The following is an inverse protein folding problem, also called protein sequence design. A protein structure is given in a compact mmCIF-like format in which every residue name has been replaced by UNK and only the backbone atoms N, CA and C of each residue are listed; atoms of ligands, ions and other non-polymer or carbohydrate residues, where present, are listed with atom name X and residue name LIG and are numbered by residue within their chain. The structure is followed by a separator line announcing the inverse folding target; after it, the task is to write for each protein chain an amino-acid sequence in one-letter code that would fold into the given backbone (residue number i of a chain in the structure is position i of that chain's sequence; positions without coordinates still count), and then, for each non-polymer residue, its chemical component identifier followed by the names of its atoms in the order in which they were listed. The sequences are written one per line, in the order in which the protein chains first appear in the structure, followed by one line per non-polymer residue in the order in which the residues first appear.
data_IF_741537300353
#
_entry.id   IF_741537300353
#
_cell.length_a   1.000
_cell.length_b   1.000
_cell.length_c   1.000
_cell.angle_alpha   90.00
_cell.angle_beta   90.00
_cell.angle_gamma   90.00
#
_symmetry.space_group_name_H-M   'P 1'
#
loop_
_entity.id
_entity.type
_entity.pdbx_description
1 polymer ?
#
# COMPACT_ATOMS: atom_id res chain seq x y z
N UNK A 1 4.87 17.51 5.42
CA UNK A 1 4.51 16.33 4.59
C UNK A 1 6.21 15.91 5.47
N UNK A 2 7.48 16.33 5.72
CA UNK A 2 8.73 15.53 6.42
C UNK A 2 8.11 15.25 8.01
N UNK A 3 7.82 16.41 8.60
CA UNK A 3 7.09 16.01 10.08
C UNK A 3 6.25 14.73 10.54
N UNK A 4 5.15 14.62 9.39
CA UNK A 4 4.22 13.30 9.20
C UNK A 4 4.77 11.47 8.61
N UNK A 5 6.28 11.95 8.17
CA UNK A 5 6.58 10.92 7.64
C UNK A 5 8.01 10.70 8.74
N UNK A 6 8.61 11.36 9.71
CA UNK A 6 9.90 11.29 10.52
C UNK A 6 9.18 10.05 11.69
N UNK A 7 10.02 8.95 12.08
CA UNK A 7 9.62 7.99 13.21
C UNK A 7 9.71 9.20 14.60
N UNK A 8 8.56 8.79 15.13
CA UNK A 8 8.42 9.04 16.20
C UNK A 8 7.30 10.90 16.44
N UNK A 9 6.87 11.24 15.22
CA UNK A 9 6.04 12.45 14.83
C UNK A 9 5.17 12.24 14.01
N UNK A 10 5.40 11.14 12.95
CA UNK A 10 4.67 11.25 11.77
C UNK A 10 3.82 10.14 11.40
N UNK A 11 1.97 10.12 11.44
CA UNK A 11 1.26 9.18 10.91
C UNK A 11 0.68 9.96 9.41
N UNK A 12 1.50 8.78 8.47
CA UNK A 12 1.69 9.12 7.16
C UNK A 12 -0.20 9.83 6.35
N UNK A 13 -0.64 8.68 6.94
CA UNK A 13 -2.41 8.24 6.93
C UNK A 13 -3.04 9.56 5.87
N UNK A 14 -3.56 10.72 6.50
CA UNK A 14 -3.73 12.24 6.56
C UNK A 14 -3.27 12.81 5.29
N UNK A 15 -2.97 12.76 4.12
CA UNK A 15 -2.59 13.79 3.35
C UNK A 15 -3.05 14.07 2.11
N UNK A 16 -3.23 15.56 2.26
CA UNK A 16 -4.13 16.28 1.43
C UNK A 16 -3.87 15.82 -0.06
N UNK A 17 -2.72 15.04 -0.63
CA UNK A 17 -2.56 14.01 -1.81
C UNK A 17 -3.68 13.38 -2.07
N UNK A 18 -3.72 12.21 -1.06
CA UNK A 18 -4.76 11.18 -1.10
C UNK A 18 -5.87 11.22 -1.58
N UNK A 19 -6.45 12.90 -1.24
CA UNK A 19 -7.88 13.18 -1.60
C UNK A 19 -7.96 13.79 -3.17
N UNK A 20 -6.46 13.84 -3.87
CA UNK A 20 -6.35 13.91 -5.11
C UNK A 20 -6.63 13.04 -6.09
N UNK A 21 -6.96 11.67 -5.86
CA UNK A 21 -6.81 10.86 -6.94
C UNK A 21 -8.01 10.87 -7.48
N UNK A 22 -9.16 11.56 -7.86
CA UNK A 22 -10.25 11.46 -8.91
C UNK A 22 -10.33 12.58 -9.14
N UNK A 23 -9.12 14.05 -9.25
CA UNK A 23 -9.20 15.68 -9.53
C UNK A 23 -8.21 15.44 -10.47
N UNK A 24 -8.34 16.74 -11.34
CA UNK A 24 -7.22 16.58 -12.42
C UNK A 24 -5.89 16.55 -12.25
N UNK A 25 -5.48 16.77 -11.21
CA UNK A 25 -4.54 16.55 -10.31
C UNK A 25 -3.56 15.48 -9.78
N UNK A 26 -4.63 14.28 -10.28
CA UNK A 26 -4.34 12.85 -10.77
C UNK A 26 -3.14 12.47 -11.46
N UNK A 27 -3.11 13.48 -12.56
CA UNK A 27 -1.97 13.43 -13.90
C UNK A 27 -0.55 13.76 -13.20
N UNK A 28 -0.30 14.39 -12.05
CA UNK A 28 0.82 15.09 -11.65
C UNK A 28 1.40 13.84 -10.75
N UNK A 29 0.75 12.72 -10.18
CA UNK A 29 1.60 11.86 -9.34
C UNK A 29 2.66 10.99 -10.63
N UNK A 30 2.21 10.56 -11.53
CA UNK A 30 3.71 9.83 -12.58
C UNK A 30 4.82 11.22 -12.79
N UNK A 31 4.35 11.94 -11.90
CA UNK A 31 6.03 13.04 -12.73
C UNK A 31 6.68 13.54 -11.34
N UNK A 32 6.08 14.51 -10.43
CA UNK A 32 6.34 14.77 -8.92
C UNK A 32 5.61 13.81 -7.93
N UNK A 33 5.08 13.19 -8.05
CA UNK A 33 4.50 12.16 -6.81
C UNK A 33 3.02 13.18 -5.55
N UNK A 34 3.34 12.45 -4.97
CA UNK A 34 2.36 13.01 -3.55
C UNK A 34 2.89 14.19 -3.01
N UNK A 35 4.29 14.55 -3.32
CA UNK A 35 4.56 16.09 -2.57
C UNK A 35 4.58 16.56 -3.39
N UNK A 36 4.56 16.83 -5.15
CA UNK A 36 4.22 17.60 -5.88
C UNK A 36 3.22 17.76 -5.96
N UNK A 37 1.88 17.07 -5.70
CA UNK A 37 0.06 17.14 -5.56
C UNK A 37 0.01 18.22 -4.59
N UNK A 38 0.59 18.03 -3.34
CA UNK A 38 0.05 18.64 -2.05
C UNK A 38 0.82 19.97 -1.98
N UNK A 39 2.34 20.14 -2.68
CA UNK A 39 2.47 21.71 -3.22
C UNK A 39 1.80 22.37 -4.08
N UNK A 40 1.57 21.53 -5.46
CA UNK A 40 0.05 22.21 -6.18
C UNK A 40 -1.30 22.68 -5.44
N UNK A 41 -1.39 22.18 -4.79
CA UNK A 41 -2.66 21.76 -3.75
C UNK A 41 -2.43 23.51 -3.08
N UNK A 42 -1.51 23.66 -2.42
CA UNK A 42 -1.14 24.64 -1.56
C UNK A 42 -0.95 25.96 -2.27
N UNK A 43 -0.01 26.10 -3.31
CA UNK A 43 0.23 26.73 -4.53
C UNK A 43 -1.28 27.58 -4.81
N UNK A 44 -1.96 26.72 -5.61
CA UNK A 44 -3.27 26.88 -5.99
C UNK A 44 -4.14 27.99 -4.77
N UNK A 45 -4.28 27.43 -3.90
CA UNK A 45 -4.79 27.62 -2.30
C UNK A 45 -4.29 28.78 -2.06
N UNK A 46 -3.08 29.03 -1.93
CA UNK A 46 -2.42 30.54 -1.41
C UNK A 46 -2.01 31.59 -2.41
N UNK A 47 -2.78 31.36 -3.50
CA UNK A 47 -2.59 31.97 -4.84
C UNK A 47 -3.90 33.02 -5.59
N UNK A 48 -4.30 33.83 -5.13
CA UNK A 48 -5.24 34.94 -5.99
C UNK A 48 -5.08 35.64 -7.30
N UNK A 49 -3.77 35.38 -7.61
CA UNK A 49 -3.45 35.70 -9.56
C UNK A 49 -4.52 35.47 -10.26
N UNK A 50 -4.93 35.92 -11.21
CA UNK A 50 -5.78 35.14 -11.91
C UNK A 50 -4.53 34.20 -13.20
N UNK A 51 -3.58 35.05 -13.56
CA UNK A 51 -2.64 34.64 -14.42
C UNK A 51 -1.81 33.63 -13.85
N UNK A 52 -1.21 33.39 -12.73
CA UNK A 52 -0.51 32.77 -12.22
C UNK A 52 -1.79 30.87 -11.99
N UNK A 53 -2.90 31.20 -11.89
CA UNK A 53 -4.01 30.28 -11.68
C UNK A 53 -4.25 29.46 -13.08
N UNK A 54 -4.28 30.29 -14.04
CA UNK A 54 -4.28 30.15 -15.31
C UNK A 54 -3.46 29.11 -16.18
N UNK A 55 -1.90 29.65 -15.63
CA UNK A 55 -0.61 29.04 -15.49
C UNK A 55 -0.58 27.87 -15.28
N UNK A 56 -1.13 27.24 -13.68
CA UNK A 56 -0.96 26.39 -13.09
C UNK A 56 -2.25 25.13 -13.83
N UNK A 57 -3.20 26.04 -14.46
CA UNK A 57 -4.50 24.90 -14.81
C UNK A 57 -3.93 24.49 -16.29
N UNK A 58 -3.19 25.53 -17.27
CA UNK A 58 -2.18 24.43 -18.44
C UNK A 58 -1.59 23.83 -18.06
N UNK A 59 -0.68 23.70 -17.14
CA UNK A 59 0.52 23.02 -16.37
C UNK A 59 -0.14 21.27 -16.30
N UNK A 60 -1.39 21.94 -15.39
CA UNK A 60 -2.32 20.33 -15.19
C UNK A 60 -2.94 19.51 -16.34
N UNK A 61 -3.34 20.94 -17.39
CA UNK A 61 -4.18 20.41 -18.51
C UNK A 61 -3.14 19.35 -19.46
N UNK A 62 -2.05 20.37 -19.49
CA UNK A 62 -0.52 19.52 -20.39
C UNK A 62 -0.34 18.32 -19.98
N UNK A 63 -0.28 18.15 -18.01
CA UNK A 63 -0.39 16.93 -17.77
C UNK A 63 -0.61 15.46 -18.09
N UNK A 64 -2.01 15.74 -17.91
CA UNK A 64 -3.16 15.15 -18.34
C UNK A 64 -2.77 14.49 -19.84
N UNK A 65 -2.40 15.10 -21.02
CA UNK A 65 -2.35 14.24 -22.38
C UNK A 65 -0.79 13.85 -22.54
N UNK A 66 0.25 14.14 -21.24
CA UNK A 66 1.30 13.33 -21.23
C UNK A 66 1.30 11.87 -21.54
N UNK A 67 1.37 10.95 -22.24
CA UNK A 67 2.01 9.37 -22.33
C UNK A 67 2.48 8.72 -21.69
N UNK A 68 1.90 7.93 -21.22
CA UNK A 68 2.90 6.84 -20.12
C UNK A 68 3.45 6.59 -20.62
N UNK A 69 4.87 6.37 -20.05
CA UNK A 69 6.36 5.87 -20.23
C UNK A 69 6.51 4.28 -20.33
N UNK A 70 5.27 4.02 -19.71
CA UNK A 70 5.59 2.54 -18.99
C UNK A 70 5.02 1.60 -20.51
N UNK A 71 5.21 0.45 -20.97
CA UNK A 71 4.94 -0.48 -21.79
C UNK A 71 4.49 -1.58 -21.19
N UNK A 72 3.44 -2.26 -21.32
CA UNK A 72 2.72 -3.66 -21.08
C UNK A 72 3.44 -4.46 -21.63
N UNK A 73 4.30 -5.66 -20.89
CA UNK A 73 5.37 -6.96 -21.05
C UNK A 73 3.92 -7.98 -20.91
N UNK A 74 3.42 -8.19 -20.84
CA UNK A 74 2.39 -8.82 -20.42
C UNK A 74 0.93 -8.85 -19.66
N UNK A 75 0.41 -10.04 -19.11
CA UNK A 75 -0.34 -9.60 -17.41
C UNK A 75 0.06 -10.99 -17.16
N UNK A 76 -0.72 -10.93 -16.18
CA UNK A 76 -0.61 -12.54 -14.82
C UNK A 76 -2.24 -12.33 -14.52
N UNK A 77 -2.93 -13.21 -14.59
CA UNK A 77 -4.00 -13.82 -13.95
C UNK A 77 -4.02 -13.89 -12.55
N UNK A 78 -4.82 -13.47 -11.65
CA UNK A 78 -5.16 -13.72 -10.22
C UNK A 78 -6.14 -13.91 -9.79
N UNK A 79 -6.08 -14.50 -8.39
CA UNK A 79 -6.95 -14.93 -7.65
C UNK A 79 -7.14 -14.13 -6.12
N UNK A 80 -7.75 -12.79 -6.09
CA UNK A 80 -7.61 -12.30 -4.61
C UNK A 80 -8.52 -12.94 -3.32
N UNK A 81 -8.16 -13.67 -2.81
CA UNK A 81 -8.93 -14.37 -1.89
C UNK A 81 -9.49 -13.70 -0.22
N UNK A 82 -10.26 -13.23 -0.16
CA UNK A 82 -11.24 -12.33 0.76
C UNK A 82 -11.92 -13.90 1.75
N UNK A 83 -11.09 -14.18 2.67
CA UNK A 83 -11.59 -15.19 3.62
C UNK A 83 -12.70 -14.81 4.62
N UNK A 84 -12.86 -13.69 5.16
CA UNK A 84 -13.04 -12.89 5.85
C UNK A 84 -12.72 -13.04 7.14
N UNK A 85 -13.69 -12.72 8.35
CA UNK A 85 -13.50 -12.97 10.05
C UNK A 85 -14.88 -12.85 10.77
N UNK A 86 -15.10 -13.73 11.40
CA UNK A 86 -16.14 -13.91 12.28
C UNK A 86 -16.40 -12.40 13.31
N UNK A 87 -15.14 -12.11 13.81
CA UNK A 87 -15.33 -10.22 15.36
C UNK A 87 -14.34 -9.29 13.74
N UNK A 88 -15.55 -8.60 14.18
CA UNK A 88 -14.63 -7.22 13.53
C UNK A 88 -13.87 -6.13 15.01
N UNK A 89 -12.95 -5.53 14.94
CA UNK A 89 -11.76 -5.17 15.75
C UNK A 89 -10.81 -5.70 16.47
N UNK A 90 -10.50 -5.64 17.35
CA UNK A 90 -9.17 -6.15 17.57
C UNK A 90 -9.24 -7.70 17.85
N UNK A 91 -10.55 -8.23 18.34
CA UNK A 91 -10.72 -9.36 18.60
C UNK A 91 -10.72 -10.24 16.85
N UNK A 92 -10.76 -9.85 15.99
CA UNK A 92 -10.83 -10.43 14.73
C UNK A 92 -10.06 -12.18 14.81
N UNK A 93 -9.11 -12.28 15.51
CA UNK A 93 -8.47 -13.44 15.94
C UNK A 93 -8.15 -14.22 16.98
N UNK A 94 -9.31 -13.83 17.90
CA UNK A 94 -9.38 -13.83 18.98
C UNK A 94 -9.32 -16.05 19.04
N UNK A 95 -10.16 -16.57 17.96
CA UNK A 95 -9.66 -17.91 18.00
C UNK A 95 -8.85 -18.41 17.25
N UNK A 96 -7.53 -19.15 17.55
CA UNK A 96 -7.03 -19.39 16.70
C UNK A 96 -6.72 -20.86 15.61
N UNK A 97 -6.24 -20.05 13.96
CA UNK A 97 -6.66 -20.82 13.28
C UNK A 97 -7.91 -20.71 12.01
N UNK A 98 -8.51 -19.78 12.68
CA UNK A 98 -9.98 -19.50 12.42
C UNK A 98 -10.05 -18.76 11.18
N UNK A 99 -8.90 -18.05 11.06
CA UNK A 99 -8.74 -17.10 10.37
C UNK A 99 -7.98 -17.64 8.78
N UNK A 100 -7.14 -18.60 9.41
CA UNK A 100 -6.37 -19.71 7.98
C UNK A 100 -7.84 -20.64 7.57
N UNK A 101 -8.60 -21.10 8.53
CA UNK A 101 -9.59 -22.18 8.14
C UNK A 101 -10.76 -21.68 7.03
N UNK A 102 -10.82 -20.50 6.98
CA UNK A 102 -11.86 -19.67 6.29
C UNK A 102 -11.35 -19.74 5.26
N UNK A 103 -10.02 -19.11 5.03
CA UNK A 103 -9.30 -18.49 3.92
C UNK A 103 -8.95 -19.99 2.78
N UNK A 104 -8.46 -21.06 3.57
CA UNK A 104 -8.80 -22.45 3.45
C UNK A 104 -9.54 -23.31 2.29
N UNK A 105 -11.10 -22.82 3.62
CA UNK A 105 -12.42 -23.19 3.08
C UNK A 105 -12.74 -22.27 1.53
N UNK A 106 -12.37 -20.85 1.34
CA UNK A 106 -13.18 -20.25 0.14
C UNK A 106 -11.86 -20.89 -0.93
N UNK A 107 -10.72 -20.83 -0.88
CA UNK A 107 -9.86 -20.94 -1.55
C UNK A 107 -10.54 -22.87 -2.44
N UNK A 108 -10.42 -23.67 -1.76
CA UNK A 108 -11.03 -24.80 -2.06
C UNK A 108 -12.14 -25.06 -2.66
N UNK A 109 -13.32 -24.16 -2.07
CA UNK A 109 -14.87 -23.76 -2.78
C UNK A 109 -14.45 -23.29 -3.82
N UNK A 110 -13.89 -22.44 -4.33
CA UNK A 110 -14.03 -21.26 -5.42
C UNK A 110 -13.20 -21.76 -6.31
N UNK A 111 -11.87 -21.99 -6.29
CA UNK A 111 -10.75 -22.15 -7.06
C UNK A 111 -10.92 -23.53 -7.81
N UNK A 112 -10.30 -23.65 -8.97
CA UNK A 112 -9.98 -24.96 -9.63
C UNK A 112 -8.63 -24.56 -10.29
N UNK A 113 -7.79 -26.20 -10.22
CA UNK A 113 -6.59 -26.52 -10.63
C UNK A 113 -6.06 -25.82 -11.72
N UNK A 114 -4.90 -25.07 -12.18
CA UNK A 114 -4.78 -24.33 -13.30
C UNK A 114 -5.65 -22.86 -13.77
N UNK A 115 -6.61 -22.70 -12.94
CA UNK A 115 -7.33 -21.53 -12.72
C UNK A 115 -6.58 -20.27 -13.24
N UNK A 116 -6.25 -20.13 -12.47
CA UNK A 116 -5.03 -19.13 -12.07
C UNK A 116 -3.49 -18.46 -12.31
N UNK A 117 -2.87 -17.81 -12.56
CA UNK A 117 -1.69 -17.84 -12.42
C UNK A 117 -0.44 -17.49 -11.19
N UNK A 118 -1.44 -17.00 -9.87
CA UNK A 118 -1.23 -16.58 -8.65
C UNK A 118 -2.49 -16.90 -7.77
N UNK A 119 -2.69 -17.08 -6.60
CA UNK A 119 -3.63 -16.89 -5.76
C UNK A 119 -3.10 -15.81 -4.64
N UNK A 120 -3.61 -14.96 -4.32
CA UNK A 120 -3.42 -13.74 -3.08
C UNK A 120 -4.09 -13.71 -1.87
N UNK A 121 -3.89 -14.26 -0.95
CA UNK A 121 -4.32 -13.84 0.45
C UNK A 121 -3.87 -12.88 0.92
N UNK A 122 -4.55 -12.00 2.19
CA UNK A 122 -4.12 -10.86 2.82
C UNK A 122 -3.02 -11.33 3.98
N UNK A 123 -2.93 -10.23 4.91
CA UNK A 123 -2.01 -9.57 5.42
C UNK A 123 -3.00 -10.68 7.16
N UNK A 124 -2.30 -11.36 7.64
CA UNK A 124 -2.78 -12.10 8.79
C UNK A 124 -3.74 -13.20 8.37
N UNK A 125 -3.47 -13.59 7.08
CA UNK A 125 -4.67 -14.89 6.79
C UNK A 125 -4.41 -15.81 7.42
N UNK A 126 -2.96 -16.38 8.01
CA UNK A 126 -2.40 -17.02 8.76
C UNK A 126 -1.99 -16.53 10.11
N UNK A 127 -3.19 -16.85 10.93
CA UNK A 127 -3.37 -15.79 12.33
C UNK A 127 -2.32 -17.04 12.77
N UNK A 128 -1.92 -17.76 13.04
CA UNK A 128 -0.97 -18.52 13.90
C UNK A 128 1.11 -18.41 13.04
N UNK A 129 1.90 -18.93 13.85
CA UNK A 129 2.97 -18.88 13.40
C UNK A 129 3.60 -20.22 12.49
N UNK A 130 3.22 -20.42 10.80
CA UNK A 130 3.31 -21.05 10.28
C UNK A 130 4.70 -22.00 10.12
N UNK A 131 6.04 -21.25 10.78
CA UNK A 131 7.03 -22.30 10.91
C UNK A 131 6.98 -22.59 11.78
N UNK A 132 6.07 -22.60 13.02
CA UNK A 132 5.75 -23.39 14.34
C UNK A 132 5.55 -24.37 14.00
N UNK A 133 4.03 -24.21 13.37
CA UNK A 133 3.33 -25.70 13.09
C UNK A 133 3.62 -25.97 11.65
N UNK A 134 3.60 -27.57 11.41
CA UNK A 134 4.25 -28.06 10.27
C UNK A 134 3.05 -28.42 9.39
N UNK A 135 1.68 -28.51 10.03
CA UNK A 135 0.28 -28.91 10.04
C UNK A 135 -0.52 -28.08 8.96
N UNK A 136 -0.04 -26.77 9.56
CA UNK A 136 -0.56 -25.55 9.08
C UNK A 136 -0.10 -25.33 7.83
N UNK A 137 1.41 -25.37 7.41
CA UNK A 137 2.79 -25.04 6.25
C UNK A 137 2.09 -26.25 5.37
N UNK A 138 1.86 -27.69 5.74
CA UNK A 138 1.90 -28.45 4.63
C UNK A 138 0.02 -28.14 4.57
N UNK A 139 -0.92 -27.53 4.89
CA UNK A 139 -2.17 -27.96 4.50
C UNK A 139 -1.71 -26.75 3.25
N UNK A 140 -0.98 -25.30 3.41
CA UNK A 140 -0.85 -24.97 2.36
C UNK A 140 -0.23 -25.48 1.45
N UNK A 141 0.82 -26.17 1.36
CA UNK A 141 1.62 -27.17 0.17
C UNK A 141 1.12 -28.04 0.16
N UNK A 142 -0.27 -28.32 -0.01
CA UNK A 142 -1.36 -29.18 -0.62
C UNK A 142 -1.89 -28.92 -1.13
N UNK A 143 -2.82 -27.73 -0.66
CA UNK A 143 -3.89 -26.59 -1.51
C UNK A 143 -3.00 -26.24 -2.75
N UNK A 144 -1.83 -25.32 -2.61
CA UNK A 144 -0.90 -25.20 -3.82
C UNK A 144 -0.40 -26.58 -5.11
N UNK A 145 -0.27 -27.61 -4.04
CA UNK A 145 -0.26 -28.53 -5.19
C UNK A 145 -1.49 -29.24 -5.76
N UNK A 146 -2.45 -29.35 -5.17
CA UNK A 146 -3.88 -29.61 -5.88
C UNK A 146 -4.41 -28.89 -6.61
N UNK A 147 -4.20 -27.16 -6.47
CA UNK A 147 -4.39 -26.47 -7.78
C UNK A 147 -3.28 -26.03 -8.56
N UNK A 148 -2.51 -26.47 -8.59
CA UNK A 148 -1.25 -26.51 -9.19
C UNK A 148 -0.93 -24.82 -9.50
N UNK A 149 -0.81 -24.11 -8.46
CA UNK A 149 -0.80 -22.57 -8.02
C UNK A 149 -0.14 -22.38 -7.03
N UNK A 150 0.76 -21.32 -7.27
CA UNK A 150 1.76 -20.55 -6.50
C UNK A 150 0.84 -19.99 -5.66
N UNK A 151 0.61 -19.56 -4.21
CA UNK A 151 0.07 -18.99 -2.98
C UNK A 151 0.41 -17.95 -2.31
N UNK A 152 0.35 -16.85 -2.23
CA UNK A 152 1.11 -15.78 -1.88
C UNK A 152 0.20 -15.33 -0.64
N UNK A 153 0.42 -15.72 0.80
CA UNK A 153 0.24 -16.01 1.73
C UNK A 153 0.69 -14.87 2.90
N UNK A 154 -0.20 -13.67 3.79
CA UNK A 154 0.41 -13.20 4.95
C UNK A 154 0.00 -13.98 5.91
N UNK A 155 1.12 -13.75 6.92
CA UNK A 155 1.30 -14.33 8.16
C UNK A 155 1.86 -13.63 9.76
N UNK A 156 1.73 -14.32 10.28
CA UNK A 156 2.28 -13.86 11.46
C UNK A 156 3.54 -14.44 12.20
N UNK A 157 4.23 -14.25 12.63
CA UNK A 157 5.45 -14.59 13.15
C UNK A 157 6.31 -13.99 14.36
N UNK A 158 7.21 -13.66 14.89
CA UNK A 158 7.94 -12.63 15.82
C UNK A 158 7.91 -11.18 14.58
N UNK A 159 6.82 -11.46 13.18
CA UNK A 159 6.95 -10.03 12.29
C UNK A 159 6.03 -10.77 11.71
N UNK A 160 5.70 -9.54 11.23
CA UNK A 160 4.15 -9.78 10.23
C UNK A 160 5.42 -10.07 8.64
N UNK A 161 4.48 -10.86 7.69
CA UNK A 161 5.25 -11.92 6.48
C UNK A 161 4.49 -11.46 5.77
N UNK A 162 5.27 -11.97 4.50
CA UNK A 162 4.18 -12.66 3.19
C UNK A 162 5.28 -13.65 2.61
N UNK A 163 4.48 -14.12 2.70
CA UNK A 163 4.97 -16.14 2.10
C UNK A 163 4.51 -16.68 0.74
N UNK A 164 5.61 -16.46 0.19
CA UNK A 164 5.05 -17.47 -1.48
C UNK A 164 5.41 -19.19 -1.23
N UNK A 165 4.56 -19.76 -1.54
CA UNK A 165 4.48 -21.59 -1.64
C UNK A 165 4.62 -21.59 -2.95
N UNK A 166 5.17 -22.66 -3.99
CA UNK A 166 5.21 -22.94 -5.18
C UNK A 166 5.81 -24.20 -4.76
N UNK A 167 5.23 -25.42 -4.67
CA UNK A 167 4.42 -25.54 -4.04
C UNK A 167 4.99 -25.60 -2.57
N UNK A 168 6.39 -25.62 -2.12
CA UNK A 168 7.14 -25.49 -1.08
C UNK A 168 7.83 -24.01 -0.91
N UNK A 169 8.18 -23.69 0.37
CA UNK A 169 8.05 -22.41 0.90
C UNK A 169 9.43 -21.49 -0.38
N UNK A 170 8.90 -20.81 -0.99
CA UNK A 170 9.51 -20.64 -2.49
C UNK A 170 10.10 -18.94 -1.93
N UNK A 171 9.60 -17.80 -0.86
CA UNK A 171 10.37 -16.83 -0.59
C UNK A 171 9.46 -16.66 0.60
N UNK A 172 10.15 -15.63 1.23
CA UNK A 172 9.39 -14.97 2.39
C UNK A 172 10.05 -13.41 2.52
N UNK A 173 9.12 -12.58 2.71
CA UNK A 173 9.17 -11.21 2.75
C UNK A 173 8.69 -10.77 4.13
N UNK A 174 9.72 -10.03 5.09
CA UNK A 174 9.30 -9.38 6.46
C UNK A 174 8.62 -7.84 6.21
N UNK A 175 7.82 -7.67 6.66
CA UNK A 175 7.31 -6.38 6.57
C UNK A 175 8.58 -5.48 6.86
N UNK A 176 8.67 -3.97 6.51
CA UNK A 176 10.09 -3.39 6.96
C UNK A 176 9.43 -2.36 7.74
N UNK A 177 8.54 -1.22 7.62
CA UNK A 177 7.52 -0.15 8.10
C UNK A 177 6.23 -0.81 9.27
N UNK A 178 7.19 -1.03 9.76
CA UNK A 178 5.95 -1.51 11.25
C UNK A 178 4.66 -0.14 11.09
N UNK A 179 3.59 -0.87 11.90
CA UNK A 179 2.12 0.01 12.39
C UNK A 179 2.72 0.70 13.71
N UNK A 180 2.99 2.00 13.87
CA UNK A 180 3.12 2.78 15.13
C UNK A 180 2.00 2.00 15.92
N UNK A 181 2.19 1.92 17.26
CA UNK A 181 1.18 1.21 18.10
C UNK A 181 0.10 0.17 17.81
N UNK A 182 0.43 -0.24 16.78
CA UNK A 182 -0.67 -1.85 16.49
C UNK A 182 0.72 -3.07 16.55
N UNK A 183 2.28 -2.84 16.05
CA UNK A 183 3.01 -3.72 16.01
C UNK A 183 4.45 -3.47 16.93
N UNK A 184 4.14 -2.26 17.24
CA UNK A 184 5.36 -1.78 17.99
C UNK A 184 4.69 -0.61 18.62
N UNK A 185 5.32 -0.24 20.14
CA UNK A 185 5.83 1.19 20.83
C UNK A 185 6.32 2.13 20.43
N UNK A 186 6.10 3.15 19.63
CA UNK A 186 7.42 4.05 19.85
C UNK A 186 7.81 4.58 21.21
N UNK A 187 9.36 4.71 21.50
CA UNK A 187 9.80 4.90 22.61
C UNK A 187 8.96 4.25 23.75
N UNK A 188 8.81 3.17 23.76
CA UNK A 188 7.72 2.37 24.69
C UNK A 188 8.02 2.84 26.43
N UNK A 189 9.64 2.50 26.40
CA UNK A 189 10.17 2.84 27.64
C UNK A 189 9.32 4.72 28.75
N UNK A 190 9.15 5.57 27.80
CA UNK A 190 8.15 6.65 28.28
C UNK A 190 6.92 6.28 28.04
N UNK A 191 6.12 5.30 27.10
CA UNK A 191 4.79 5.55 27.27
C UNK A 191 4.06 4.49 27.72
N UNK A 192 4.81 3.68 28.47
CA UNK A 192 4.55 2.70 28.92
C UNK A 192 4.13 3.37 30.36
N UNK A 193 4.71 4.44 30.96
CA UNK A 193 4.63 5.18 32.37
C UNK A 193 3.48 5.92 32.19
N UNK A 194 2.46 6.04 31.14
CA UNK A 194 1.71 7.08 30.84
C UNK A 194 -0.04 5.84 30.33
N UNK A 195 0.59 4.64 29.98
CA UNK A 195 -0.51 3.43 29.75
C UNK A 195 -0.40 2.72 30.08
N UNK A 196 -1.35 1.78 30.46
CA UNK A 196 -1.24 0.16 30.67
C UNK A 196 -1.94 -0.25 29.05
N UNK A 197 -1.95 0.48 28.22
CA UNK A 197 -2.26 -0.14 26.80
C UNK A 197 -0.68 -0.81 26.14
N UNK A 198 0.11 -0.05 26.44
CA UNK A 198 1.17 -0.81 25.96
C UNK A 198 1.86 -1.92 26.19
N UNK A 199 1.26 -2.48 27.63
CA UNK A 199 1.22 -4.19 27.52
C UNK A 199 0.28 -4.97 26.86
N UNK A 200 -0.34 -4.65 25.65
CA UNK A 200 -1.19 -5.45 25.14
C UNK A 200 -0.69 -5.54 23.76
N UNK A 201 0.36 -5.13 23.31
CA UNK A 201 1.19 -4.72 21.98
C UNK A 201 2.46 -5.36 22.04
N UNK A 202 2.82 -6.73 21.64
CA UNK A 202 4.20 -7.04 21.56
C UNK A 202 5.61 -6.61 19.81
N UNK A 203 6.41 -6.19 20.54
CA UNK A 203 6.86 -5.60 19.25
C UNK A 203 7.39 -6.11 18.74
N UNK A 204 6.99 -6.10 17.23
CA UNK A 204 7.32 -6.99 16.01
C UNK A 204 8.63 -6.75 15.87
N UNK A 205 9.38 -7.79 14.85
CA UNK A 205 10.86 -7.43 14.05
C UNK A 205 10.34 -7.12 12.57
N UNK A 206 11.21 -5.63 12.41
CA UNK A 206 11.07 -5.15 11.25
C UNK A 206 12.18 -5.78 10.43
N UNK A 207 11.40 -6.46 8.97
CA UNK A 207 12.55 -6.71 8.10
C UNK A 207 13.50 -5.57 7.46
N UNK A 208 14.37 -6.58 6.75
CA UNK A 208 15.47 -5.55 6.36
C UNK A 208 15.48 -5.56 4.32
N UNK A 209 15.14 -6.69 4.07
CA UNK A 209 14.95 -7.03 2.57
C UNK A 209 13.90 -6.32 1.87
N UNK A 210 14.42 -6.02 0.55
CA UNK A 210 13.43 -5.50 -0.48
C UNK A 210 12.31 -6.71 -0.60
N UNK A 211 11.31 -6.13 -0.83
CA UNK A 211 9.56 -6.50 -0.30
C UNK A 211 9.66 -7.14 -2.32
N UNK A 212 10.21 -7.34 -2.69
CA UNK A 212 10.01 -7.77 -4.27
C UNK A 212 9.71 -9.35 -4.15
N UNK A 213 8.67 -10.17 -4.95
CA UNK A 213 8.73 -11.62 -4.78
C UNK A 213 8.51 -12.00 -6.61
N UNK A 214 9.49 -12.76 -6.89
CA UNK A 214 9.32 -13.45 -8.12
C UNK A 214 8.30 -14.77 -8.25
N UNK A 215 7.43 -14.25 -9.14
CA UNK A 215 5.98 -15.20 -9.47
C UNK A 215 6.76 -15.76 -10.99
N UNK A 216 7.14 -17.01 -10.69
CA UNK A 216 6.85 -17.40 -12.48
C UNK A 216 7.62 -16.97 -13.66
N UNK A 217 8.81 -15.98 -12.90
CA UNK A 217 9.65 -15.14 -13.20
C UNK A 217 8.93 -13.96 -13.10
N UNK A 218 8.11 -13.56 -13.14
CA UNK A 218 7.30 -12.30 -13.26
C UNK A 218 7.14 -11.49 -11.97
N UNK A 219 8.05 -10.05 -11.68
CA UNK A 219 8.61 -9.76 -10.22
C UNK A 219 7.24 -8.94 -9.90
N UNK A 220 6.97 -8.76 -8.49
CA UNK A 220 5.93 -8.47 -8.11
C UNK A 220 6.43 -7.51 -6.46
N UNK A 221 5.80 -6.25 -6.57
CA UNK A 221 6.31 -5.44 -5.00
C UNK A 221 5.76 -5.62 -4.00
N UNK A 222 5.43 -6.15 -3.07
CA UNK A 222 4.55 -6.68 -1.98
C UNK A 222 4.28 -5.77 -1.00
N UNK A 223 3.86 -5.05 -0.65
CA UNK A 223 3.19 -3.77 0.46
C UNK A 223 2.19 -4.97 1.56
N UNK A 224 2.60 -4.67 2.72
CA UNK A 224 2.08 -5.23 4.00
C UNK A 224 1.08 -4.00 4.75
N UNK A 225 -0.18 -3.51 4.03
CA UNK A 225 -0.69 -2.90 4.96
C UNK A 225 -0.34 -1.02 5.16
N UNK A 226 0.37 -0.73 6.41
CA UNK A 226 0.45 0.55 6.60
C UNK A 226 2.07 0.94 5.81
N UNK A 227 2.87 -0.59 5.07
CA UNK A 227 4.02 -0.01 4.01
C UNK A 227 3.52 0.99 3.21
N UNK A 228 2.37 1.21 2.92
CA UNK A 228 1.72 2.15 1.63
C UNK A 228 1.59 3.11 1.85
N UNK A 229 1.97 3.64 2.96
CA UNK A 229 1.94 5.10 3.34
C UNK A 229 3.42 5.82 3.06
N UNK A 230 4.40 4.91 3.12
CA UNK A 230 5.83 4.57 3.22
C UNK A 230 6.43 5.31 1.45
N UNK A 231 6.75 6.55 1.35
CA UNK A 231 6.92 7.14 -0.08
C UNK A 231 8.60 6.84 -0.44
N UNK A 232 9.63 5.93 0.16
CA UNK A 232 10.53 5.29 -0.45
C UNK A 232 10.33 4.33 -1.17
N UNK A 233 9.30 3.92 -0.47
CA UNK A 233 9.47 2.35 -1.90
C UNK A 233 9.31 2.73 -3.47
N UNK A 234 8.36 4.31 -3.84
CA UNK A 234 8.58 4.44 -4.69
C UNK A 234 9.56 4.24 -5.57
N UNK A 235 10.50 4.41 -4.57
CA UNK A 235 11.89 4.44 -5.50
C UNK A 235 12.60 3.12 -5.93
N UNK A 236 12.05 2.93 -4.90
CA UNK A 236 12.81 0.77 -4.94
C UNK A 236 11.78 0.35 -5.82
N UNK A 237 10.89 0.43 -6.47
CA UNK A 237 9.83 -0.50 -7.32
C UNK A 237 10.31 -0.56 -8.43
N UNK A 238 10.94 -1.65 -8.97
CA UNK A 238 11.57 -1.97 -9.99
C UNK A 238 11.10 -3.34 -10.50
N UNK A 239 9.73 -3.51 -10.34
CA UNK A 239 8.57 -4.92 -10.78
C UNK A 239 7.76 -4.90 -11.26
N UNK A 240 7.07 -5.11 -12.28
CA UNK A 240 6.06 -5.27 -13.06
C UNK A 240 4.46 -4.60 -12.50
N UNK A 241 4.20 -5.35 -11.08
CA UNK A 241 2.87 -5.07 -10.61
C UNK A 241 3.16 -5.22 -8.78
N UNK A 242 2.29 -4.58 -8.41
CA UNK A 242 1.87 -4.27 -7.17
C UNK A 242 1.15 -5.36 -6.19
N UNK A 243 1.35 -5.77 -4.95
CA UNK A 243 0.49 -6.75 -4.54
C UNK A 243 0.31 -5.73 -2.91
N UNK A 244 -1.08 -5.51 -2.89
CA UNK A 244 -1.52 -5.04 -0.78
C UNK A 244 -1.61 -6.19 -0.84
N UNK A 245 -1.41 -6.62 0.82
CA UNK A 245 -1.84 -7.71 1.57
C UNK A 245 -2.42 -6.66 2.39
N UNK A 246 -3.58 -6.34 3.04
CA UNK A 246 -4.37 -5.88 4.18
C UNK A 246 -4.97 -6.48 4.59
N UNK A 247 -5.50 -6.17 6.15
CA UNK A 247 -6.07 -6.53 7.28
C UNK A 247 -6.81 -5.64 7.76
N UNK A 248 -7.65 -5.05 7.25
CA UNK A 248 -9.30 -4.29 7.67
C UNK A 248 -10.12 -4.63 8.47
N UNK A 249 -9.90 -5.78 9.39
CA UNK A 249 -10.97 -6.24 10.10
C UNK A 249 -10.38 -5.45 11.43
N UNK A 250 -9.49 -4.69 11.98
CA UNK A 250 -9.52 -4.04 12.72
C UNK A 250 -10.18 -2.77 12.81
N UNK A 251 -10.24 -2.24 11.55
CA UNK A 251 -11.16 -0.69 11.12
C UNK A 251 -12.69 -1.06 11.63
N UNK A 252 -12.68 -2.48 11.49
CA UNK A 252 -14.34 -2.09 11.30
C UNK A 252 -15.03 -1.58 9.93
N UNK A 253 -16.46 -1.17 10.12
CA UNK A 253 -17.01 -0.16 9.24
C UNK A 253 -17.00 1.18 9.11
N UNK A 254 -16.09 1.20 8.53
CA UNK A 254 -15.33 2.72 9.01
C UNK A 254 -14.55 3.11 7.80
N UNK A 255 -14.64 4.13 7.60
CA UNK A 255 -13.96 5.68 6.12
C UNK A 255 -13.01 4.68 6.10
N UNK A 256 -11.92 3.88 7.08
CA UNK A 256 -10.68 3.88 6.29
C UNK A 256 -10.51 3.09 5.60
N UNK A 257 -11.10 1.90 5.64
CA UNK A 257 -11.16 1.24 4.48
C UNK A 257 -11.28 1.92 3.07
N UNK A 258 -12.03 2.87 2.68
CA UNK A 258 -11.93 3.57 1.61
C UNK A 258 -11.04 4.52 1.68
N UNK A 259 -10.18 5.07 3.04
CA UNK A 259 -8.98 6.12 2.89
C UNK A 259 -8.16 5.09 2.19
N UNK A 260 -7.29 3.71 2.85
CA UNK A 260 -6.51 2.75 2.13
C UNK A 260 -6.58 2.33 1.16
N UNK A 261 -7.90 1.96 0.34
CA UNK A 261 -8.18 1.84 -1.11
C UNK A 261 -7.62 3.31 -1.56
N UNK A 262 -7.93 4.53 -1.66
CA UNK A 262 -7.17 5.61 -2.18
C UNK A 262 -6.27 5.60 -2.00
N UNK A 263 -5.51 5.04 -1.03
CA UNK A 263 -3.50 5.57 -0.77
C UNK A 263 -3.23 4.28 -2.19
N UNK A 264 -3.91 3.11 -2.17
CA UNK A 264 -3.30 2.22 -2.93
C UNK A 264 -3.48 2.83 -4.52
N UNK A 265 -4.84 3.08 -4.64
CA UNK A 265 -4.74 3.98 -6.02
C UNK A 265 -3.86 5.21 -6.08
N UNK A 266 -3.02 5.58 -5.49
CA UNK A 266 -2.26 6.97 -5.68
C UNK A 266 -1.35 5.81 -5.78
N UNK A 267 -1.01 5.13 -5.24
CA UNK A 267 0.55 4.22 -5.51
C UNK A 267 0.21 3.72 -6.96
N UNK A 268 -0.45 2.82 -7.36
CA UNK A 268 -0.98 2.60 -8.77
C UNK A 268 -0.22 3.64 -9.80
N UNK A 269 -0.85 5.16 -9.26
CA UNK A 269 -0.63 6.35 -10.40
C UNK A 269 0.93 6.67 -10.50
N UNK A 270 1.07 7.02 -9.02
CA UNK A 270 2.62 7.07 -8.95
C UNK A 270 3.54 6.21 -9.33
N UNK A 271 3.59 5.26 -9.31
CA UNK A 271 4.50 3.98 -10.30
C UNK A 271 3.85 3.79 -11.20
N UNK A 272 2.60 3.92 -11.79
CA UNK A 272 2.22 3.21 -13.58
C UNK A 272 1.87 1.99 -13.18
N UNK A 273 1.48 1.43 -12.65
CA UNK A 273 1.50 0.19 -12.06
C UNK A 273 0.05 -0.69 -11.54
N UNK A 274 -0.40 -1.61 -12.16
CA UNK A 274 -1.58 -2.07 -11.78
C UNK A 274 -1.13 -2.81 -10.48
N UNK A 275 -2.38 -2.61 -9.50
CA UNK A 275 -2.57 -3.56 -7.99
C UNK A 275 -3.36 -4.34 -8.09
N UNK A 276 -3.10 -5.53 -7.73
CA UNK A 276 -3.66 -6.38 -6.80
C UNK A 276 -4.04 -6.40 -5.16
N UNK A 277 -4.88 -5.53 -4.74
CA UNK A 277 -5.14 -5.39 -3.65
C UNK A 277 -6.16 -6.34 -2.76
N UNK A 278 -5.60 -6.72 -1.96
CA UNK A 278 -6.99 -8.12 -1.10
C UNK A 278 -6.40 -7.74 0.26
N UNK A 279 -7.85 -7.86 0.97
CA UNK A 279 -8.16 -7.92 2.22
C UNK A 279 -8.60 -8.83 2.89
N UNK A 280 -8.27 -9.11 4.56
CA UNK A 280 -9.24 -9.87 4.95
C UNK A 280 -10.51 -10.28 4.77
N UNK A 281 -11.47 -8.67 4.82
CA UNK A 281 -13.03 -8.69 5.62
C UNK A 281 -13.59 -7.18 4.49
N UNK A 282 -12.17 -6.50 4.27
CA UNK A 282 -12.44 -5.47 3.51
C UNK A 282 -13.08 -5.12 2.50
N UNK A 283 -11.81 -4.37 1.74
CA UNK A 283 -12.11 -4.17 0.32
C UNK A 283 -11.21 -4.55 -0.58
N UNK A 284 -11.63 -5.93 -1.09
CA UNK A 284 -10.77 -6.48 -2.48
C UNK A 284 -11.14 -5.87 -3.64
N UNK A 285 -10.20 -5.80 -4.41
CA UNK A 285 -10.23 -5.13 -5.56
C UNK A 285 -8.98 -5.48 -6.50
N UNK A 286 -8.74 -5.29 -7.86
CA UNK A 286 -7.84 -4.63 -8.72
C UNK A 286 -8.00 -3.36 -9.08
N UNK A 287 -6.89 -2.80 -9.29
CA UNK A 287 -6.83 -0.88 -9.61
C UNK A 287 -5.70 -1.27 -10.73
N UNK A 288 -6.04 -0.19 -11.42
CA UNK A 288 -5.73 -0.18 -13.27
C UNK A 288 -4.63 1.11 -12.22
N UNK A 289 -3.64 1.11 -13.54
CA UNK A 289 -2.22 1.78 -13.30
C UNK A 289 -2.63 3.44 -13.08
N UNK A 290 -4.01 3.72 -13.46
CA UNK A 290 -4.29 5.31 -14.07
C UNK A 290 -5.17 5.41 -12.58
N UNK A 291 -5.13 4.66 -11.67
CA UNK A 291 -6.12 4.94 -10.13
C UNK A 291 -7.78 4.34 -10.24
N UNK A 292 -7.91 3.68 -11.52
CA UNK A 292 -9.79 2.90 -11.89
C UNK A 292 -9.32 1.69 -11.02
N UNK A 293 -10.64 1.81 -10.30
CA UNK A 293 -11.11 -0.12 -10.12
C UNK A 293 -11.53 -0.59 -10.88
N UNK A 294 -10.92 -1.69 -11.40
CA UNK A 294 -11.54 -2.63 -12.57
C UNK A 294 -12.23 -3.34 -12.30
N UNK A 295 -12.12 -4.11 -10.94
CA UNK A 295 -13.41 -4.81 -10.30
C UNK A 295 -13.41 -4.99 -8.92
N UNK A 296 -14.08 -5.33 -7.78
CA UNK A 296 -13.98 -5.31 -6.12
C UNK A 296 -15.18 -6.13 -5.74
N UNK A 297 -14.82 -7.01 -4.81
CA UNK A 297 -15.74 -7.27 -3.81
C UNK A 297 -16.25 -6.58 -3.65
N UNK A 298 -17.91 -7.09 -2.56
CA UNK A 298 -18.46 -6.37 -1.60
C UNK A 298 -17.69 -6.48 -0.18
N UNK A 299 -17.57 -5.65 0.45
CA UNK A 299 -17.24 -5.96 1.97
C UNK A 299 -17.84 -6.77 2.55
N UNK A 300 -16.99 -7.12 3.78
CA UNK A 300 -17.39 -8.37 4.87
C UNK A 300 -17.95 -9.42 4.15
N UNK A 301 -17.95 -9.75 2.73
CA UNK A 301 -18.30 -11.04 2.37
C UNK A 301 -17.56 -11.83 1.55
N UNK A 302 -17.11 -13.38 2.58
CA UNK A 302 -16.35 -14.12 1.95
C UNK A 302 -16.91 -14.35 0.34
N UNK A 303 -15.17 -14.55 -0.61
CA UNK A 303 -15.35 -14.72 -1.57
C UNK A 303 -13.93 -14.78 -2.59
N UNK A 304 -13.81 -14.81 -3.72
CA UNK A 304 -12.87 -14.72 -4.60
C UNK A 304 -12.86 -13.91 -5.45
N UNK A 305 -12.18 -12.85 -5.49
CA UNK A 305 -11.61 -12.39 -6.94
C UNK A 305 -10.93 -12.55 -7.58
N UNK A 306 -10.91 -12.92 -9.52
CA UNK A 306 -10.18 -13.13 -10.37
C UNK A 306 -10.12 -12.42 -11.13
N UNK A 307 -9.14 -12.08 -11.57
CA UNK A 307 -8.54 -11.05 -12.59
C UNK A 307 -7.44 -11.26 -13.32
N UNK A 308 -6.65 -10.01 -13.93
CA UNK A 308 -5.88 -9.99 -14.58
C UNK A 308 -5.03 -8.63 -14.36
N UNK A 309 -3.57 -8.58 -13.54
CA UNK A 309 -2.82 -7.56 -14.06
C UNK A 309 -2.04 -7.45 -15.22
N UNK A 310 -1.64 -6.34 -15.45
CA UNK A 310 -0.94 -5.72 -16.89
C UNK A 310 0.51 -6.09 -15.95
N UNK A 311 1.73 -6.57 -16.48
CA UNK A 311 2.74 -6.51 -16.17
C UNK A 311 3.77 -5.18 -16.99
N UNK A 312 4.58 -4.36 -16.46
CA UNK A 312 5.14 -3.58 -16.60
C UNK A 312 6.77 -2.97 -16.58
N UNK A 313 7.71 -3.26 -17.14
CA UNK A 313 8.81 -2.84 -17.14
C UNK A 313 9.43 -1.40 -17.31
N UNK A 314 10.29 -0.73 -16.69
CA UNK A 314 10.49 0.28 -16.98
C UNK A 314 10.30 1.35 -15.72
N UNK A 315 10.93 2.23 -15.58
CA UNK A 315 10.37 3.27 -14.48
C UNK A 315 9.90 4.73 -15.28
N UNK A 316 8.61 5.12 -14.35
CA UNK A 316 8.11 6.37 -14.78
C UNK A 316 9.04 7.81 -14.46
N UNK A 317 8.42 8.65 -14.83
CA UNK A 317 9.30 10.13 -14.35
C UNK A 317 9.82 10.22 -13.36
N UNK A 318 8.05 9.93 -12.45
CA UNK A 318 8.48 10.32 -10.80
C UNK A 318 9.38 9.44 -9.83
N UNK A 319 9.50 8.09 -10.22
CA UNK A 319 10.84 7.14 -9.87
C UNK A 319 12.38 7.72 -10.80
N UNK A 320 12.89 7.83 -11.57
CA UNK A 320 13.70 8.71 -11.96
C UNK A 320 14.13 9.73 -11.50
N UNK A 321 13.16 10.48 -11.06
CA UNK A 321 13.39 11.73 -10.32
C UNK A 321 14.16 11.63 -8.75
N UNK A 322 13.24 10.56 -8.57
CA UNK A 322 13.52 9.91 -6.71
C UNK A 322 12.99 10.77 -5.81
N UNK A 323 14.01 11.33 -5.01
CA UNK A 323 14.18 12.52 -3.85
C UNK A 323 13.73 14.26 -4.40
N UNK A 324 14.35 14.23 -5.58
CA UNK A 324 14.25 15.69 -6.45
C UNK A 324 13.20 16.11 -5.90
N UNK A 325 11.84 15.95 -6.42
CA UNK A 325 10.66 16.94 -6.09
C UNK A 325 10.16 17.31 -4.66
N UNK A 326 10.93 16.38 -3.38
CA UNK A 326 10.80 16.49 -2.18
C UNK A 326 11.90 18.12 -1.66
N UNK A 327 13.22 17.61 -2.15
CA UNK A 327 14.56 18.79 -1.83
C UNK A 327 13.88 20.19 -2.68
N UNK A 328 13.00 19.80 -3.86
CA UNK A 328 12.51 21.19 -4.52
C UNK A 328 11.48 21.70 -3.89
N UNK A 329 10.36 21.04 -3.21
CA UNK A 329 9.18 21.70 -2.66
C UNK A 329 10.01 22.15 -1.32
N UNK A 330 11.06 21.49 -0.86
CA UNK A 330 11.41 21.97 0.80
C UNK A 330 12.04 23.78 0.41
N UNK A 331 13.06 23.28 -0.35
CA UNK A 331 13.75 24.64 -1.05
C UNK A 331 12.83 26.19 -1.21
N UNK A 332 11.46 25.88 -2.13
CA UNK A 332 10.53 26.89 -2.31
C UNK A 332 9.83 27.08 -1.26
N UNK A 333 9.63 26.31 -0.35
CA UNK A 333 9.12 26.75 1.27
C UNK A 333 9.98 27.75 1.57
N UNK A 334 11.39 27.09 1.92
CA UNK A 334 12.29 28.12 2.53
C UNK A 334 12.81 29.58 1.90
N UNK A 335 12.85 29.65 0.57
CA UNK A 335 12.20 30.53 -0.43
C UNK A 335 11.42 31.43 -0.43
N UNK A 336 9.94 31.21 0.09
CA UNK A 336 8.74 31.38 0.14
C UNK A 336 8.72 32.66 1.67
N UNK A 337 9.56 31.93 2.41
CA UNK A 337 9.53 32.30 3.73
C UNK A 337 10.55 32.98 3.74
N UNK A 338 11.61 33.30 3.34
CA UNK A 338 12.88 34.23 2.89
C UNK A 338 11.98 35.69 2.69
N UNK A 339 11.41 35.15 1.48
CA UNK A 339 10.96 36.68 0.77
C UNK A 339 9.68 37.02 1.93
N UNK A 340 9.02 36.97 2.26
CA UNK A 340 8.47 37.17 3.17
C UNK A 340 8.45 38.42 4.45
N UNK A 341 10.25 37.63 5.01
CA UNK A 341 10.69 37.66 6.01
C UNK A 341 11.17 39.51 5.40
N UNK A 342 11.49 39.60 4.44
CA UNK A 342 12.29 41.05 3.74
C UNK A 342 10.72 41.97 3.39
N UNK A 343 9.52 41.44 3.58
CA UNK A 343 8.29 42.20 3.16
C UNK A 343 7.81 42.84 4.95
N UNK A 344 8.04 42.11 5.95
CA UNK A 344 7.63 41.87 7.31
C UNK A 344 8.73 42.93 8.12
N UNK A 345 9.84 43.19 7.58
CA UNK A 345 10.54 44.23 7.70
C UNK A 345 10.99 45.46 7.45
N UNK A 346 10.48 45.61 6.11
CA UNK A 346 10.47 46.69 5.18
C UNK A 346 9.27 47.75 5.36
N UNK A 347 8.16 46.72 6.05
CA UNK A 347 6.73 47.65 6.58
C UNK A 347 6.93 48.50 8.25
N UNK A 348 7.99 48.46 8.97
CA UNK A 348 8.12 48.52 10.21
C UNK A 348 9.36 49.91 10.24
N UNK A 349 9.65 50.21 9.31
CA UNK A 349 10.47 51.77 8.92
C UNK A 349 10.10 52.72 8.31
N UNK A 350 9.26 52.44 8.68
CA UNK A 350 8.38 54.19 8.37
C UNK A 350 7.14 54.99 9.21
#
# INVERSE_FOLDING_TARGET
LLLRTIPFTGFGWSRLSFTQVNSPLSAIYPILGSVGVIFLVALIAANRKLLTLLFLFIIILIANFLPSTLNPTGSIKIALVQGGVKNLGLDFNATPREVLKSHLDVTTQKLSANQVDLIIWPENSVDVDLFKFADIRDSIIELSKNLNTPILVGGITHSNISVLFNPQVANVYTKRYLTPFGEYIPMRSFVENFTELTQEVEDFKAGKQRNSVLIDGVPAQVFICYELLNDSFKNEVNTDFLVVQTNNATFGDTAQLDQELQIAKVRAIETGREVAYVSTTGITSFIASDGAVKASLPKFQPDVLIGSVETKSCQNLNQKLSIIPEIFSVFMVFLLLYRNRRFVCSRYWY
#
